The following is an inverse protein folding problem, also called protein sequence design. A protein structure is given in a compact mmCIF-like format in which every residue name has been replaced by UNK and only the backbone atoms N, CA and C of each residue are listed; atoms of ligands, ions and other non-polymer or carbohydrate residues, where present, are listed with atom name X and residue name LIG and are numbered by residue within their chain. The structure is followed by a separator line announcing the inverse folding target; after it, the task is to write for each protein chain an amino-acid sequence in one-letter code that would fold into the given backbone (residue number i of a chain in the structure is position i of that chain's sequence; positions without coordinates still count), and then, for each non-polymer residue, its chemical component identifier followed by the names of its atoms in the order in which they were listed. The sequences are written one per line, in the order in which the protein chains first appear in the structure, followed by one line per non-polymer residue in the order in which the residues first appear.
data_IF_834740149923
#
_entry.id   IF_834740149923
#
_cell.length_a   1.000
_cell.length_b   1.000
_cell.length_c   1.000
_cell.angle_alpha   90.00
_cell.angle_beta   90.00
_cell.angle_gamma   90.00
#
_symmetry.space_group_name_H-M   'P 1'
#
loop_
_entity.id
_entity.type
_entity.pdbx_description
1 polymer ?
#
# COMPACT_ATOMS: atom_id res chain seq x y z
N UNK A 1 -116.14 -1.92 -105.18
CA UNK A 1 -116.84 -2.83 -104.49
C UNK A 1 -115.81 -2.88 -102.98
N UNK A 2 -116.75 -1.73 -102.39
CA UNK A 2 -118.29 -2.11 -101.58
C UNK A 2 -117.41 -3.18 -100.23
N UNK A 3 -116.91 -2.50 -98.93
CA UNK A 3 -117.81 -1.23 -98.25
C UNK A 3 -116.54 -0.65 -97.01
N UNK A 4 -115.91 0.32 -96.73
CA UNK A 4 -117.36 1.17 -95.80
C UNK A 4 -117.48 0.94 -94.53
N UNK A 5 -116.92 1.56 -93.48
CA UNK A 5 -117.36 1.46 -92.31
C UNK A 5 -115.82 2.34 -91.34
N UNK A 6 -115.68 3.24 -91.39
CA UNK A 6 -116.13 4.60 -91.08
C UNK A 6 -116.14 4.38 -89.00
N UNK A 7 -115.20 4.21 -88.15
CA UNK A 7 -114.82 5.04 -87.12
C UNK A 7 -114.59 6.50 -86.93
N UNK A 8 -116.03 7.21 -86.66
CA UNK A 8 -115.56 8.62 -86.51
C UNK A 8 -114.58 9.43 -85.77
N UNK A 9 -113.71 10.17 -86.28
CA UNK A 9 -113.19 10.73 -85.40
C UNK A 9 -113.80 11.50 -83.79
N UNK A 10 -113.79 10.75 -83.20
CA UNK A 10 -114.09 11.84 -81.82
C UNK A 10 -112.53 12.41 -81.16
N UNK A 11 -112.43 13.26 -81.69
CA UNK A 11 -111.20 14.33 -81.49
C UNK A 11 -112.18 15.27 -80.61
N UNK A 12 -112.42 14.61 -79.04
CA UNK A 12 -113.18 15.76 -78.40
C UNK A 12 -112.41 17.12 -78.31
N UNK A 13 -112.86 18.41 -78.97
CA UNK A 13 -112.38 19.17 -78.18
C UNK A 13 -111.75 19.88 -76.94
N UNK A 14 -110.59 19.90 -77.21
CA UNK A 14 -110.17 19.89 -75.00
C UNK A 14 -110.67 21.03 -74.84
N UNK A 15 -111.36 21.64 -74.27
CA UNK A 15 -111.97 23.02 -73.18
C UNK A 15 -110.72 23.62 -73.58
N UNK A 16 -110.92 24.62 -73.66
CA UNK A 16 -109.74 25.75 -73.04
C UNK A 16 -109.03 25.63 -71.71
N UNK A 17 -110.19 25.22 -70.66
CA UNK A 17 -109.83 24.77 -69.52
C UNK A 17 -109.22 23.56 -69.31
N UNK A 18 -109.00 22.39 -70.18
CA UNK A 18 -108.63 21.31 -70.10
C UNK A 18 -106.91 21.82 -70.62
N UNK A 19 -106.68 22.50 -71.82
CA UNK A 19 -105.68 23.23 -72.31
C UNK A 19 -105.02 23.71 -70.84
N UNK A 20 -105.39 24.66 -70.02
CA UNK A 20 -104.84 25.28 -69.04
C UNK A 20 -104.44 24.20 -67.87
N UNK A 21 -105.18 23.45 -67.47
CA UNK A 21 -104.58 22.40 -66.68
C UNK A 21 -103.56 21.39 -66.78
N UNK A 22 -103.69 21.26 -67.95
CA UNK A 22 -102.70 20.20 -68.96
C UNK A 22 -101.30 20.94 -68.57
N UNK A 23 -101.56 22.43 -69.32
CA UNK A 23 -99.86 23.63 -69.17
C UNK A 23 -99.98 23.94 -67.74
N UNK A 24 -100.79 23.92 -66.60
CA UNK A 24 -100.17 24.07 -65.55
C UNK A 24 -99.68 22.92 -64.98
N UNK A 25 -99.88 21.41 -65.47
CA UNK A 25 -99.47 20.23 -65.18
C UNK A 25 -98.11 20.15 -65.74
N UNK A 26 -97.88 20.76 -66.95
CA UNK A 26 -96.49 20.07 -67.32
C UNK A 26 -95.76 21.19 -66.72
N UNK A 27 -96.06 22.40 -66.57
CA UNK A 27 -95.34 23.16 -65.55
C UNK A 27 -94.74 23.15 -64.09
N UNK A 28 -95.73 21.79 -63.33
CA UNK A 28 -95.32 21.65 -62.08
C UNK A 28 -94.81 20.62 -62.22
N UNK A 29 -94.97 19.67 -63.57
CA UNK A 29 -94.04 18.17 -63.73
C UNK A 29 -92.68 18.61 -63.81
N UNK A 30 -92.35 19.87 -64.87
CA UNK A 30 -90.87 19.97 -65.23
C UNK A 30 -90.32 20.95 -63.62
N UNK A 31 -90.98 21.85 -62.91
CA UNK A 31 -90.14 21.89 -61.73
C UNK A 31 -90.18 20.77 -60.98
N UNK A 32 -90.91 19.92 -60.56
CA UNK A 32 -90.41 18.66 -59.95
C UNK A 32 -89.19 18.00 -60.46
N UNK A 33 -89.24 17.83 -62.18
CA UNK A 33 -88.65 16.92 -62.73
C UNK A 33 -86.93 18.17 -62.41
N UNK A 34 -86.98 19.20 -62.18
CA UNK A 34 -86.34 20.36 -62.27
C UNK A 34 -85.10 20.02 -60.35
N UNK A 35 -86.12 20.48 -59.71
CA UNK A 35 -86.05 20.12 -57.90
C UNK A 35 -85.52 18.97 -57.94
N UNK A 36 -86.17 17.45 -58.52
CA UNK A 36 -85.42 16.56 -58.63
C UNK A 36 -84.18 16.34 -59.00
N UNK A 37 -84.04 16.75 -60.16
CA UNK A 37 -82.23 16.88 -60.95
C UNK A 37 -81.42 17.60 -59.96
N UNK A 38 -81.95 18.56 -59.34
CA UNK A 38 -81.16 19.44 -58.65
C UNK A 38 -80.55 18.78 -57.37
N UNK A 39 -81.42 17.91 -56.78
CA UNK A 39 -81.73 17.06 -55.53
C UNK A 39 -80.54 15.78 -55.58
N UNK A 40 -80.99 15.02 -56.88
CA UNK A 40 -79.98 14.22 -56.80
C UNK A 40 -78.48 14.18 -57.46
N UNK A 41 -78.78 15.49 -58.32
CA UNK A 41 -77.17 16.26 -58.76
C UNK A 41 -76.04 16.08 -57.28
N UNK A 42 -77.11 16.95 -56.33
CA UNK A 42 -76.02 17.38 -55.38
C UNK A 42 -76.10 16.06 -54.42
N UNK A 43 -76.80 15.27 -53.70
CA UNK A 43 -76.45 14.31 -53.85
C UNK A 43 -75.91 13.24 -54.21
N UNK A 44 -75.61 13.25 -55.55
CA UNK A 44 -74.56 12.23 -55.90
C UNK A 44 -73.09 12.88 -55.61
N UNK A 45 -72.87 14.18 -56.23
CA UNK A 45 -71.93 15.40 -55.74
C UNK A 45 -71.18 14.95 -54.60
N UNK A 46 -72.45 15.36 -53.36
CA UNK A 46 -72.00 14.30 -52.13
C UNK A 46 -71.36 13.43 -51.73
N UNK A 47 -72.01 12.84 -51.82
CA UNK A 47 -71.70 11.49 -52.03
C UNK A 47 -70.57 10.94 -52.67
N UNK A 48 -69.78 11.50 -53.92
CA UNK A 48 -69.01 11.22 -54.18
C UNK A 48 -67.84 12.07 -53.61
N UNK A 49 -67.94 13.27 -53.38
CA UNK A 49 -67.20 13.66 -51.89
C UNK A 49 -66.69 12.85 -50.81
N UNK A 50 -67.82 12.73 -49.99
CA UNK A 50 -67.59 11.73 -49.19
C UNK A 50 -66.81 10.33 -49.08
N UNK A 51 -67.43 9.83 -50.17
CA UNK A 51 -66.53 8.64 -50.22
C UNK A 51 -65.01 8.88 -50.71
N UNK A 52 -64.78 9.87 -51.50
CA UNK A 52 -63.27 10.43 -51.30
C UNK A 52 -62.67 11.00 -50.24
N UNK A 53 -63.09 12.03 -49.62
CA UNK A 53 -62.84 11.95 -48.50
C UNK A 53 -62.99 10.70 -47.43
N UNK A 54 -63.64 10.10 -47.59
CA UNK A 54 -63.71 8.14 -46.72
C UNK A 54 -62.51 7.77 -47.24
N UNK A 55 -61.99 7.73 -48.46
CA UNK A 55 -60.94 6.87 -48.89
C UNK A 55 -59.61 8.06 -48.66
N UNK A 56 -59.56 9.10 -48.74
CA UNK A 56 -58.20 9.53 -48.04
C UNK A 56 -57.75 9.34 -46.77
N UNK A 57 -59.04 9.31 -46.13
CA UNK A 57 -58.99 9.07 -44.53
C UNK A 57 -58.84 7.61 -44.02
N UNK A 58 -58.88 7.15 -44.88
CA UNK A 58 -58.20 5.36 -45.06
C UNK A 58 -57.14 5.47 -45.31
N UNK A 59 -56.73 5.82 -46.46
CA UNK A 59 -55.21 5.90 -46.43
C UNK A 59 -54.28 6.45 -44.92
N UNK A 60 -54.72 7.68 -44.76
CA UNK A 60 -54.25 8.26 -43.84
C UNK A 60 -54.21 7.40 -42.50
N UNK A 61 -55.13 6.80 -42.20
CA UNK A 61 -55.23 6.00 -41.02
C UNK A 61 -54.28 4.32 -42.00
N UNK A 62 -54.04 3.79 -42.76
CA UNK A 62 -52.80 3.01 -43.35
C UNK A 62 -51.79 3.62 -43.00
N UNK A 63 -51.51 4.84 -43.59
CA UNK A 63 -50.20 5.62 -43.71
C UNK A 63 -50.05 5.34 -41.37
N UNK A 64 -50.69 5.83 -40.59
CA UNK A 64 -50.71 6.19 -39.37
C UNK A 64 -50.52 4.47 -38.83
N UNK A 65 -50.89 3.71 -39.01
CA UNK A 65 -50.89 1.99 -38.94
C UNK A 65 -49.65 2.01 -39.12
N UNK A 66 -49.31 2.22 -40.24
CA UNK A 66 -47.65 1.96 -40.74
C UNK A 66 -46.47 2.50 -39.67
N UNK A 67 -46.90 3.91 -39.28
CA UNK A 67 -46.20 4.26 -38.52
C UNK A 67 -46.19 3.90 -37.43
N UNK A 68 -46.89 3.64 -36.70
CA UNK A 68 -47.32 2.92 -35.29
C UNK A 68 -46.69 1.51 -35.09
N UNK A 69 -46.75 0.49 -36.40
CA UNK A 69 -45.75 -0.86 -36.37
C UNK A 69 -44.52 -0.57 -36.09
N UNK A 70 -44.02 0.28 -37.01
CA UNK A 70 -42.14 0.68 -37.35
C UNK A 70 -42.05 1.22 -35.68
N UNK A 71 -42.91 1.99 -34.90
CA UNK A 71 -42.45 2.56 -33.64
C UNK A 71 -42.32 1.39 -32.64
N UNK A 72 -43.53 0.49 -32.87
CA UNK A 72 -43.42 -0.21 -31.77
C UNK A 72 -42.31 -1.61 -32.12
N UNK A 73 -42.17 -1.64 -33.62
CA UNK A 73 -40.89 -2.64 -33.47
C UNK A 73 -39.59 -1.88 -33.06
N UNK A 74 -39.40 -0.54 -32.92
CA UNK A 74 -37.94 0.35 -32.76
C UNK A 74 -38.71 0.46 -31.20
N UNK A 75 -39.86 0.31 -30.20
CA UNK A 75 -39.71 0.04 -29.44
C UNK A 75 -39.23 -1.63 -28.77
N UNK A 76 -39.48 -2.12 -28.96
CA UNK A 76 -38.95 -3.76 -28.78
C UNK A 76 -37.61 -3.84 -28.90
N UNK A 77 -37.15 -3.17 -30.12
CA UNK A 77 -35.47 -3.34 -30.38
C UNK A 77 -34.97 -2.68 -29.17
N UNK A 78 -35.36 -1.40 -28.52
CA UNK A 78 -34.79 -0.72 -27.51
C UNK A 78 -34.83 -1.39 -26.15
N UNK A 79 -35.70 -1.93 -25.88
CA UNK A 79 -36.71 -3.25 -24.75
C UNK A 79 -35.28 -4.41 -24.70
N UNK A 80 -35.06 -4.83 -26.35
CA UNK A 80 -34.50 -5.78 -26.18
C UNK A 80 -32.72 -5.07 -26.26
N UNK A 81 -32.57 -4.03 -26.16
CA UNK A 81 -30.93 -3.57 -25.98
C UNK A 81 -31.05 -2.97 -24.55
N UNK A 82 -31.76 -2.58 -23.52
CA UNK A 82 -32.06 -2.24 -22.34
C UNK A 82 -32.19 -3.93 -21.98
N UNK A 83 -32.59 -4.81 -21.89
CA UNK A 83 -32.53 -6.31 -21.11
C UNK A 83 -31.10 -6.86 -21.36
N UNK A 84 -30.48 -6.95 -22.51
CA UNK A 84 -28.91 -6.73 -22.57
C UNK A 84 -27.86 -6.13 -21.82
N UNK A 85 -28.48 -4.83 -21.63
CA UNK A 85 -27.63 -4.17 -20.34
C UNK A 85 -27.77 -4.38 -19.23
N UNK A 86 -29.15 -4.54 -18.62
CA UNK A 86 -29.51 -5.26 -17.44
C UNK A 86 -28.78 -6.42 -17.07
N UNK A 87 -28.74 -7.31 -17.88
CA UNK A 87 -28.19 -8.86 -18.11
C UNK A 87 -26.82 -8.66 -17.69
N UNK A 88 -25.97 -7.42 -18.45
CA UNK A 88 -24.42 -6.71 -18.74
C UNK A 88 -24.59 -6.67 -17.02
N UNK A 89 -24.64 -5.60 -17.05
CA UNK A 89 -24.97 -4.87 -15.28
C UNK A 89 -25.10 -5.81 -14.09
N UNK A 90 -25.47 -6.68 -14.25
CA UNK A 90 -26.00 -8.07 -13.32
C UNK A 90 -24.58 -8.65 -13.10
N UNK A 91 -24.12 -9.14 -14.28
CA UNK A 91 -22.97 -9.80 -14.41
C UNK A 91 -22.08 -9.19 -13.52
N UNK A 92 -21.72 -7.91 -13.93
CA UNK A 92 -20.28 -6.53 -13.28
C UNK A 92 -21.10 -7.39 -11.62
N UNK A 93 -22.33 -6.49 -11.40
CA UNK A 93 -22.46 -6.58 -10.42
C UNK A 93 -22.29 -7.94 -9.14
N UNK A 94 -22.70 -8.90 -9.95
CA UNK A 94 -22.18 -10.51 -9.71
C UNK A 94 -20.16 -10.88 -9.50
N UNK A 95 -19.62 -10.52 -10.58
CA UNK A 95 -18.44 -10.41 -10.39
C UNK A 95 -18.00 -9.55 -9.19
N UNK A 96 -18.00 -8.25 -9.16
CA UNK A 96 -17.93 -7.42 -7.96
C UNK A 96 -17.96 -8.07 -6.55
N UNK A 97 -19.40 -8.60 -6.66
CA UNK A 97 -19.68 -8.77 -4.77
C UNK A 97 -19.52 -10.13 -4.86
N UNK A 98 -19.46 -11.22 -5.84
CA UNK A 98 -18.56 -12.11 -5.54
C UNK A 98 -17.08 -12.55 -5.33
N UNK A 99 -15.97 -11.83 -6.20
CA UNK A 99 -15.00 -11.97 -6.49
C UNK A 99 -14.14 -10.55 -6.32
N UNK A 100 -14.42 -9.91 -6.46
CA UNK A 100 -13.88 -8.37 -6.18
C UNK A 100 -13.71 -7.99 -4.76
N UNK A 101 -15.14 -7.63 -4.13
CA UNK A 101 -15.37 -7.26 -2.99
C UNK A 101 -14.75 -7.92 -1.55
N UNK A 102 -14.83 -9.21 -1.80
CA UNK A 102 -13.93 -10.35 -0.90
C UNK A 102 -12.60 -10.45 -1.11
N UNK A 103 -12.16 -10.25 -2.44
CA UNK A 103 -10.46 -10.13 -2.72
C UNK A 103 -9.85 -8.80 -2.29
N UNK A 104 -10.91 -7.85 -2.23
CA UNK A 104 -10.28 -6.55 -1.91
C UNK A 104 -10.07 -6.76 -0.27
N UNK A 105 -11.10 -7.48 0.74
CA UNK A 105 -11.16 -7.35 1.80
C UNK A 105 -10.33 -8.34 2.33
N UNK A 106 -9.69 -9.51 1.71
CA UNK A 106 -8.12 -10.19 2.27
C UNK A 106 -6.67 -9.36 1.66
N UNK A 107 -6.94 -8.54 0.51
CA UNK A 107 -5.77 -7.69 0.27
C UNK A 107 -5.72 -6.83 1.67
N UNK A 108 -7.07 -6.15 1.97
CA UNK A 108 -6.92 -5.27 2.88
C UNK A 108 -6.18 -5.89 4.55
N UNK A 109 -7.45 -7.09 5.15
CA UNK A 109 -6.60 -8.08 6.22
C UNK A 109 -4.97 -8.21 5.79
N UNK A 110 -4.69 -9.00 4.68
CA UNK A 110 -3.40 -8.99 4.67
C UNK A 110 -1.77 -7.69 4.57
N UNK A 111 -2.94 -6.53 4.22
CA UNK A 111 -1.74 -5.29 4.53
C UNK A 111 -1.77 -5.11 5.96
N UNK A 112 -2.75 -5.06 6.63
CA UNK A 112 -2.80 -4.61 7.92
C UNK A 112 -1.74 -5.75 8.40
N UNK A 113 -2.18 -6.63 8.47
CA UNK A 113 -0.91 -7.96 9.35
C UNK A 113 0.49 -7.40 8.58
N UNK A 114 0.65 -7.07 7.45
CA UNK A 114 1.92 -6.73 7.53
C UNK A 114 2.78 -5.71 7.90
N UNK A 115 1.51 -4.39 8.13
CA UNK A 115 1.94 -3.06 8.73
C UNK A 115 2.22 -3.37 10.01
N UNK A 116 1.23 -3.84 10.47
CA UNK A 116 1.63 -4.58 12.23
C UNK A 116 2.94 -5.12 12.60
N UNK A 117 3.29 -6.29 11.92
CA UNK A 117 4.58 -6.98 11.92
C UNK A 117 5.80 -6.18 11.00
N UNK A 118 5.58 -4.92 10.34
CA UNK A 118 6.44 -4.44 9.70
C UNK A 118 6.89 -3.02 11.22
N UNK A 119 5.63 -2.66 11.94
CA UNK A 119 5.88 -1.71 13.31
C UNK A 119 6.75 -2.78 14.17
N UNK A 120 6.25 -3.92 14.30
CA UNK A 120 6.83 -4.76 14.99
C UNK A 120 8.30 -4.88 15.19
N UNK A 121 8.69 -5.25 13.40
CA UNK A 121 10.41 -5.36 13.40
C UNK A 121 10.86 -3.89 13.23
N UNK A 122 10.32 -3.06 13.49
CA UNK A 122 11.20 -1.42 13.72
C UNK A 122 11.02 -0.85 14.90
N UNK A 123 10.08 -1.66 15.69
CA UNK A 123 10.16 -1.42 17.11
C UNK A 123 10.99 -2.45 17.95
N UNK A 124 11.53 -3.75 17.42
CA UNK A 124 12.10 -4.93 17.99
C UNK A 124 13.59 -4.27 17.51
N UNK A 125 14.44 -3.85 16.39
CA UNK A 125 15.20 -3.34 15.61
C UNK A 125 15.43 -1.71 16.59
N UNK A 126 15.01 -1.00 17.27
CA UNK A 126 15.08 0.45 17.95
C UNK A 126 15.47 -0.03 19.19
N UNK A 127 14.36 -1.25 20.04
CA UNK A 127 13.83 -0.79 21.54
C UNK A 127 15.03 -1.96 21.85
N UNK A 128 15.39 -3.08 21.28
CA UNK A 128 16.15 -4.52 21.32
C UNK A 128 17.70 -4.46 20.38
N UNK A 129 17.71 -4.80 19.32
CA UNK A 129 18.76 -5.13 18.91
C UNK A 129 19.71 -3.59 18.68
N UNK A 130 19.63 -2.12 18.06
CA UNK A 130 20.35 -0.75 18.17
C UNK A 130 20.92 -1.01 19.40
N UNK A 131 20.15 -0.83 20.41
CA UNK A 131 21.15 -0.74 21.97
C UNK A 131 22.14 -1.79 21.79
N UNK A 132 22.02 -3.19 22.13
CA UNK A 132 22.32 -4.26 22.06
C UNK A 132 23.43 -3.66 21.12
N UNK A 133 24.15 -3.64 19.88
CA UNK A 133 25.10 -3.33 18.81
C UNK A 133 25.49 -2.34 19.48
N UNK A 134 25.25 -1.04 20.03
CA UNK A 134 25.94 0.11 20.62
C UNK A 134 26.85 -0.16 22.00
N UNK A 135 26.08 -0.94 23.06
CA UNK A 135 26.50 -1.72 23.91
C UNK A 135 27.30 -2.79 23.54
N UNK A 136 27.86 -3.31 22.69
CA UNK A 136 28.82 -4.50 22.35
C UNK A 136 30.22 -3.34 21.50
N UNK A 137 29.80 -2.59 20.62
CA UNK A 137 31.05 -1.70 19.88
C UNK A 137 31.81 -0.77 21.32
N UNK A 138 30.66 -0.25 22.31
CA UNK A 138 31.41 0.43 23.92
C UNK A 138 32.18 -0.26 24.54
N UNK A 139 31.92 -1.64 24.65
CA UNK A 139 32.44 -2.54 24.85
C UNK A 139 34.21 -2.94 24.63
N UNK A 140 33.53 -3.08 23.74
CA UNK A 140 34.83 -3.62 22.32
C UNK A 140 35.80 -2.53 22.65
N UNK A 141 35.58 -1.32 22.46
CA UNK A 141 36.47 -0.17 22.20
C UNK A 141 36.68 0.41 23.44
N UNK A 142 36.50 -0.08 24.58
CA UNK A 142 36.92 0.15 25.86
C UNK A 142 37.38 -1.37 26.54
N UNK A 143 37.50 -2.64 26.13
CA UNK A 143 38.62 -3.59 26.12
C UNK A 143 39.79 -3.18 25.22
N UNK A 144 39.73 -2.67 24.07
CA UNK A 144 41.05 -2.29 23.58
C UNK A 144 41.64 -1.49 24.25
N UNK A 145 40.82 -0.15 24.40
CA UNK A 145 41.58 0.99 25.12
C UNK A 145 42.56 0.23 26.58
N UNK A 146 41.84 -0.82 27.44
CA UNK A 146 42.06 -1.40 28.26
C UNK A 146 43.52 -2.35 27.90
N UNK A 147 43.46 -2.78 26.82
CA UNK A 147 44.45 -3.29 26.32
C UNK A 147 45.95 -2.35 26.11
N UNK A 148 45.46 -1.97 25.15
CA UNK A 148 46.64 -0.86 24.93
C UNK A 148 47.05 -0.24 26.36
N UNK A 149 46.30 -0.17 27.26
CA UNK A 149 47.09 0.51 29.17
C UNK A 149 47.90 -0.49 29.72
N UNK A 150 47.44 -1.86 29.76
CA UNK A 150 48.12 -2.74 30.44
C UNK A 150 49.65 -3.12 29.49
N UNK A 151 49.35 -3.11 27.90
CA UNK A 151 50.68 -3.04 27.62
C UNK A 151 51.45 -2.08 27.45
N UNK A 152 51.23 -0.75 27.87
CA UNK A 152 51.99 0.50 28.09
C UNK A 152 52.60 0.06 29.63
N UNK A 153 51.62 -0.32 30.53
CA UNK A 153 52.15 -0.88 32.31
C UNK A 153 53.30 -1.87 32.11
N UNK A 154 53.18 -2.62 31.19
CA UNK A 154 53.94 -3.91 30.64
C UNK A 154 55.43 -3.75 29.69
N UNK A 155 55.59 -2.46 29.18
CA UNK A 155 56.85 -2.05 28.55
C UNK A 155 57.42 -0.90 29.07
N UNK A 156 58.93 -1.33 29.29
CA UNK A 156 59.40 -0.56 29.64
C UNK A 156 59.96 0.36 28.80
N UNK A 157 60.11 2.04 29.47
CA UNK A 157 60.28 2.56 28.91
C UNK A 157 61.89 3.25 28.61
N UNK A 158 61.77 4.21 27.29
CA UNK A 158 63.77 4.40 27.25
C UNK A 158 64.34 5.23 28.83
N UNK A 159 63.44 6.07 29.46
CA UNK A 159 63.53 6.96 30.84
C UNK A 159 64.04 5.29 32.15
N UNK A 160 62.98 4.69 32.26
CA UNK A 160 63.31 3.80 33.51
C UNK A 160 62.33 4.26 34.56
N UNK A 161 61.68 5.34 34.26
CA UNK A 161 60.86 6.02 34.96
C UNK A 161 59.38 6.31 35.16
N UNK A 162 58.78 5.82 33.79
CA UNK A 162 57.29 6.32 34.05
C UNK A 162 56.29 5.56 34.96
N UNK A 163 55.40 7.03 35.16
CA UNK A 163 54.35 6.56 36.18
C UNK A 163 53.67 5.22 36.16
N UNK A 164 53.29 4.74 37.06
CA UNK A 164 52.60 3.36 36.39
C UNK A 164 53.09 2.95 35.90
N UNK A 165 54.37 2.70 35.54
CA UNK A 165 54.70 1.66 34.90
C UNK A 165 55.96 0.45 35.56
N UNK A 166 55.09 -1.03 35.34
CA UNK A 166 55.32 -2.01 36.06
C UNK A 166 56.59 -2.56 36.03
N UNK A 167 57.10 -2.65 34.05
CA UNK A 167 58.51 -2.85 34.40
C UNK A 167 59.68 -1.95 34.50
N UNK A 168 59.44 -0.51 34.33
CA UNK A 168 60.24 0.58 34.77
C UNK A 168 60.64 0.36 36.16
N UNK A 169 58.95 0.29 37.06
CA UNK A 169 59.77 -0.10 38.48
C UNK A 169 60.77 -1.19 38.76
N UNK A 170 60.56 -2.05 38.44
CA UNK A 170 61.39 -3.65 38.75
C UNK A 170 62.26 -3.23 37.87
N UNK A 171 62.94 -2.07 36.96
CA UNK A 171 64.26 -1.82 36.55
C UNK A 171 65.04 -1.31 38.23
N UNK A 172 63.79 -0.38 38.14
CA UNK A 172 64.68 0.66 39.33
C UNK A 172 64.65 -0.01 40.67
N UNK A 173 63.84 -1.23 41.01
CA UNK A 173 63.78 -2.09 42.02
C UNK A 173 65.40 -2.72 41.48
N UNK A 174 65.80 -2.99 40.32
CA UNK A 174 66.87 -4.03 40.72
C UNK A 174 68.27 -3.10 40.31
N UNK A 175 68.29 -1.64 39.50
CA UNK A 175 69.28 -1.02 39.70
C UNK A 175 69.20 -0.84 41.53
N UNK A 176 68.61 -0.84 42.70
CA UNK A 176 68.62 -0.25 43.57
C UNK A 176 69.22 -1.39 44.57
N UNK A 177 68.82 -2.55 44.20
CA UNK A 177 69.11 -4.07 44.85
C UNK A 177 70.96 -3.99 44.41
N UNK A 178 71.26 -3.54 42.96
CA UNK A 178 72.55 -3.60 42.59
C UNK A 178 73.26 -2.50 43.24
N UNK A 179 73.14 -1.33 43.71
CA UNK A 179 73.76 -0.93 44.57
C UNK A 179 73.92 -1.20 45.54
N UNK A 180 72.73 -1.33 46.47
CA UNK A 180 72.60 -1.93 47.96
C UNK A 180 74.04 -2.95 48.19
N UNK A 181 73.89 -4.11 46.77
CA UNK A 181 75.02 -5.28 47.28
C UNK A 181 76.65 -4.78 47.02
N UNK A 182 76.65 -3.50 46.14
CA UNK A 182 77.44 -2.97 46.05
C UNK A 182 78.28 -1.90 46.91
N UNK A 183 77.48 -1.21 47.98
CA UNK A 183 77.32 -0.48 49.30
C UNK A 183 77.63 -1.52 50.28
N UNK A 184 77.19 -2.69 50.62
CA UNK A 184 77.25 -4.38 51.21
C UNK A 184 78.73 -4.86 51.41
N UNK A 185 79.19 -4.85 49.84
CA UNK A 185 80.54 -5.41 49.71
C UNK A 185 81.55 -3.78 49.94
N UNK A 186 81.71 -2.70 49.59
CA UNK A 186 82.24 -1.77 49.75
C UNK A 186 82.57 -1.98 52.11
N UNK A 187 81.30 -2.27 52.40
CA UNK A 187 81.41 -2.39 53.82
C UNK A 187 82.00 -3.48 54.27
N UNK A 188 82.14 -4.29 54.09
CA UNK A 188 82.60 -5.99 53.98
C UNK A 188 84.03 -5.52 53.89
N UNK A 189 84.46 -4.81 52.60
CA UNK A 189 86.03 -5.13 52.54
C UNK A 189 86.37 -3.78 53.53
N UNK A 190 85.65 -2.35 53.82
CA UNK A 190 86.01 -1.67 55.38
C UNK A 190 86.66 -2.58 56.10
N UNK A 191 85.66 -3.42 56.65
CA UNK A 191 85.30 -4.15 57.76
C UNK A 191 86.69 -5.64 57.87
N UNK A 192 87.11 -5.44 56.56
CA UNK A 192 88.38 -6.73 56.54
C UNK A 192 89.84 -5.28 56.47
N UNK A 193 89.82 -4.42 56.22
CA UNK A 193 90.58 -3.57 56.67
C UNK A 193 90.99 -3.10 57.66
N UNK A 194 89.80 -2.89 58.44
CA UNK A 194 89.45 -3.18 60.02
C UNK A 194 89.94 -4.14 60.79
N UNK A 195 89.70 -5.56 60.53
CA UNK A 195 90.04 -6.90 61.16
C UNK A 195 91.65 -7.07 60.97
N UNK A 196 91.94 -6.62 59.85
CA UNK A 196 93.27 -6.63 59.84
C UNK A 196 93.91 -7.33 58.68
N UNK A 197 95.05 -7.14 58.48
CA UNK A 197 95.75 -8.57 58.38
C UNK A 197 96.06 -9.18 59.47
N UNK A 198 95.08 -10.22 60.44
CA UNK A 198 95.97 -11.13 61.30
C UNK A 198 97.21 -11.68 60.42
N UNK A 199 98.05 -11.45 60.80
CA UNK A 199 99.43 -12.10 59.69
C UNK A 199 99.17 -13.65 59.74
N UNK A 200 99.44 -13.80 58.08
CA UNK A 200 98.86 -15.01 57.37
C UNK A 200 100.59 -15.82 58.32
N UNK A 201 100.35 -16.68 59.06
CA UNK A 201 101.56 -17.82 59.55
C UNK A 201 101.85 -17.47 60.27
N UNK A 202 101.32 -16.12 61.00
CA UNK A 202 101.80 -15.92 62.37
C UNK A 202 102.86 -14.49 62.52
N UNK A 203 103.47 -14.36 61.08
CA UNK A 203 104.23 -13.01 61.04
C UNK A 203 103.52 -11.47 61.67
N UNK A 204 104.43 -11.03 62.74
CA UNK A 204 104.11 -9.91 63.10
C UNK A 204 104.56 -8.54 62.09
N UNK A 205 105.08 -8.07 61.21
CA UNK A 205 105.43 -7.57 60.78
C UNK A 205 104.35 -7.13 59.58
N UNK A 206 103.34 -7.91 59.55
CA UNK A 206 102.32 -7.49 57.87
C UNK A 206 100.99 -7.37 58.53
N UNK A 207 101.04 -6.87 59.30
CA UNK A 207 99.49 -6.45 60.02
C UNK A 207 98.82 -5.14 60.39
N UNK A 208 98.08 -4.23 59.79
CA UNK A 208 97.38 -2.95 60.07
C UNK A 208 96.37 -2.81 61.19
N UNK A 209 96.16 -1.97 61.76
CA UNK A 209 94.77 -1.70 62.27
C UNK A 209 95.03 -2.06 64.00
N UNK A 210 93.77 -3.00 64.33
CA UNK A 210 93.63 -2.91 66.03
C UNK A 210 94.10 -4.29 66.64
N UNK A 211 94.62 -5.11 65.43
CA UNK A 211 95.10 -6.44 65.73
C UNK A 211 96.17 -6.26 65.89
N UNK A 212 96.80 -5.37 65.20
CA UNK A 212 98.68 -4.77 65.17
C UNK A 212 98.65 -4.16 66.91
N UNK A 213 97.84 -3.01 66.87
CA UNK A 213 97.70 -2.46 68.44
C UNK A 213 97.66 -2.99 69.57
N UNK A 214 96.60 -4.19 69.71
CA UNK A 214 96.39 -5.22 70.21
C UNK A 214 97.59 -5.75 70.95
N UNK A 215 98.35 -6.72 69.66
CA UNK A 215 99.45 -7.32 69.45
C UNK A 215 100.79 -6.13 70.17
N UNK A 216 101.19 -5.63 69.58
CA UNK A 216 102.14 -4.41 69.91
C UNK A 216 102.05 -3.83 71.77
N UNK A 217 100.61 -3.68 71.75
CA UNK A 217 100.18 -3.70 73.79
C UNK A 217 100.82 -4.78 74.22
N UNK A 218 100.55 -5.95 73.69
CA UNK A 218 100.69 -7.21 74.81
C UNK A 218 102.23 -7.19 74.87
N UNK A 219 102.98 -7.13 73.78
CA UNK A 219 104.56 -7.21 73.65
C UNK A 219 104.77 -5.94 74.81
N UNK A 220 104.56 -4.76 74.76
CA UNK A 220 104.55 -3.78 75.43
C UNK A 220 104.25 -4.32 77.04
N UNK A 221 103.35 -4.94 77.47
CA UNK A 221 102.97 -4.77 78.47
C UNK A 221 103.95 -6.37 78.97
N UNK A 222 104.21 -7.17 78.12
CA UNK A 222 105.54 -8.02 78.52
C UNK A 222 106.64 -8.03 78.33
N UNK A 223 107.41 -6.71 78.04
CA UNK A 223 108.08 -6.04 78.26
C UNK A 223 108.31 -5.13 79.39
N UNK A 224 107.02 -4.37 80.10
CA UNK A 224 106.66 -3.19 81.28
C UNK A 224 107.12 -4.42 82.36
N UNK A 225 106.71 -5.70 81.89
CA UNK A 225 106.90 -6.99 83.15
C UNK A 225 108.29 -7.35 83.38
N UNK A 226 109.39 -6.85 82.80
CA UNK A 226 110.47 -7.22 83.16
C UNK A 226 111.36 -6.12 84.10
N UNK A 227 112.10 -6.81 84.99
CA UNK A 227 112.29 -6.31 86.22
C UNK A 227 113.67 -5.33 85.94
N UNK A 228 113.70 -3.85 85.61
CA UNK A 228 114.82 -2.88 85.67
C UNK A 228 113.75 -1.73 86.54
N UNK A 229 114.63 -1.72 87.89
CA UNK A 229 114.41 -0.06 88.37
C UNK A 229 114.56 0.94 87.80
N UNK A 230 113.67 1.63 88.19
CA UNK A 230 113.20 3.43 87.77
C UNK A 230 112.01 3.75 87.01
N UNK A 231 111.29 4.85 88.26
CA UNK A 231 110.55 5.91 88.38
C UNK A 231 109.54 6.51 87.26
N UNK A 232 108.35 5.74 86.73
CA UNK A 232 107.13 5.29 86.44
C UNK A 232 106.50 4.53 87.21
N UNK A 233 105.02 5.06 87.83
CA UNK A 233 103.90 4.03 88.03
C UNK A 233 103.53 3.32 86.96
N UNK A 234 104.33 2.27 86.97
CA UNK A 234 104.13 1.02 86.02
C UNK A 234 102.93 0.63 85.85
N UNK A 235 102.22 0.41 87.13
CA UNK A 235 100.59 0.10 87.21
C UNK A 235 99.95 0.61 86.62
N UNK A 236 99.44 2.19 86.36
CA UNK A 236 99.04 2.95 85.36
C UNK A 236 98.98 2.54 83.91
N UNK A 237 100.39 2.65 83.80
CA UNK A 237 100.61 2.11 82.37
C UNK A 237 99.98 0.93 81.77
N UNK A 238 100.52 -0.37 82.62
CA UNK A 238 99.61 -1.37 82.51
C UNK A 238 97.91 -1.27 82.45
N UNK A 239 97.28 -1.05 83.36
CA UNK A 239 96.08 -0.66 83.37
C UNK A 239 95.44 -0.15 82.17
N UNK A 240 95.98 0.91 81.26
CA UNK A 240 95.55 1.46 80.51
C UNK A 240 95.89 0.92 79.09
N UNK A 241 97.14 -0.17 78.83
CA UNK A 241 97.37 -1.29 78.20
C UNK A 241 96.75 -1.90 77.49
N UNK A 242 96.02 -2.77 79.39
CA UNK A 242 94.84 -3.87 79.31
C UNK A 242 93.81 -3.28 78.52
N UNK A 243 92.98 -2.17 79.03
CA UNK A 243 92.18 -1.15 78.42
C UNK A 243 92.21 -1.30 77.52
N UNK A 244 93.04 -0.69 76.53
CA UNK A 244 93.22 -0.47 75.17
C UNK A 244 92.89 -2.28 74.37
N UNK A 245 93.96 -2.59 74.81
CA UNK A 245 93.75 -4.39 74.55
C UNK A 245 92.29 -5.13 74.14
N UNK A 246 91.96 -4.51 75.56
CA UNK A 246 90.37 -5.17 75.64
C UNK A 246 89.63 -4.33 74.11
N UNK A 247 89.74 -2.79 74.45
CA UNK A 247 88.98 -2.33 73.44
C UNK A 247 89.61 -3.01 71.87
N UNK A 248 90.36 -3.57 71.81
CA UNK A 248 90.99 -3.61 70.29
C UNK A 248 90.33 -4.60 69.92
N UNK A 249 90.21 -6.00 71.12
CA UNK A 249 89.47 -7.35 70.83
C UNK A 249 87.85 -6.71 70.87
N UNK A 250 87.55 -5.68 71.36
CA UNK A 250 85.86 -5.85 71.18
C UNK A 250 86.08 -4.93 69.93
N UNK A 251 86.80 -4.16 69.43
CA UNK A 251 86.43 -3.60 68.10
C UNK A 251 86.67 -5.00 67.20
N UNK A 252 87.59 -5.54 67.12
CA UNK A 252 87.92 -6.77 66.21
C UNK A 252 86.72 -7.50 66.26
N UNK A 253 85.85 -8.02 67.28
CA UNK A 253 84.50 -8.78 67.30
C UNK A 253 83.45 -7.71 66.73
N UNK A 254 83.29 -6.62 67.07
CA UNK A 254 82.65 -5.73 66.42
C UNK A 254 82.52 -5.67 64.79
N UNK A 255 83.55 -5.47 64.27
CA UNK A 255 83.90 -5.76 62.85
C UNK A 255 83.66 -7.01 61.90
N UNK A 256 84.06 -8.40 63.21
CA UNK A 256 83.51 -9.46 62.83
C UNK A 256 81.66 -9.56 62.57
N UNK A 257 81.20 -8.91 63.69
CA UNK A 257 79.51 -9.23 63.67
C UNK A 257 79.39 -8.69 62.46
N UNK A 258 79.75 -6.91 62.12
CA UNK A 258 79.30 -6.42 60.96
C UNK A 258 79.89 -6.82 59.38
N UNK A 259 80.54 -7.36 59.80
CA UNK A 259 81.25 -8.51 58.05
C UNK A 259 80.03 -9.35 57.63
N UNK A 260 80.07 -10.35 59.30
CA UNK A 260 78.80 -11.07 58.50
C UNK A 260 77.76 -10.27 57.86
N UNK A 261 77.12 -9.30 58.88
CA UNK A 261 76.03 -8.97 59.03
C UNK A 261 76.23 -8.03 57.17
N UNK A 262 77.03 -7.25 56.91
CA UNK A 262 77.90 -7.24 55.05
C UNK A 262 77.35 -7.77 54.16
N UNK A 263 77.88 -9.31 54.53
CA UNK A 263 77.63 -10.46 53.44
C UNK A 263 76.41 -10.87 53.34
N UNK A 264 75.60 -10.73 54.32
CA UNK A 264 74.47 -11.03 54.81
C UNK A 264 73.27 -10.41 53.79
N UNK A 265 73.85 -8.89 53.93
CA UNK A 265 72.72 -7.85 53.00
C UNK A 265 73.12 -7.82 51.90
N UNK A 266 74.13 -7.97 51.46
CA UNK A 266 75.07 -8.51 49.90
C UNK A 266 74.03 -9.56 49.31
N UNK A 267 74.16 -10.70 50.14
CA UNK A 267 73.52 -11.71 49.44
C UNK A 267 72.11 -11.57 49.25
N UNK A 268 71.88 -10.74 50.26
CA UNK A 268 69.71 -10.73 50.13
C UNK A 268 69.66 -9.36 49.11
N UNK A 269 70.87 -8.29 48.87
CA UNK A 269 70.61 -7.37 47.75
C UNK A 269 70.66 -8.33 46.38
N UNK A 270 71.80 -9.45 46.56
CA UNK A 270 71.93 -10.08 44.97
C UNK A 270 70.96 -10.55 44.62
N UNK A 271 70.22 -11.48 45.62
CA UNK A 271 68.82 -12.52 46.01
C UNK A 271 67.85 -11.62 45.40
N UNK A 272 67.52 -10.17 45.41
CA UNK A 272 66.50 -9.27 45.02
C UNK A 272 66.91 -8.91 43.94
N UNK A 273 68.06 -8.74 43.84
CA UNK A 273 68.42 -8.19 42.32
C UNK A 273 68.14 -9.24 41.17
N UNK A 274 68.34 -10.69 41.23
CA UNK A 274 68.24 -11.96 40.61
C UNK A 274 66.39 -11.77 40.64
N UNK A 275 65.82 -11.43 41.38
CA UNK A 275 64.08 -11.73 41.57
C UNK A 275 63.60 -10.60 40.97
N UNK A 276 64.29 -9.21 41.12
CA UNK A 276 63.85 -8.63 40.06
C UNK A 276 64.15 -8.66 38.67
N UNK A 277 65.38 -9.07 37.97
CA UNK A 277 65.47 -9.44 36.54
C UNK A 277 64.74 -10.52 36.60
N UNK A 278 64.47 -11.65 36.95
CA UNK A 278 63.20 -12.40 36.69
C UNK A 278 61.79 -12.02 36.53
N UNK A 279 61.43 -11.16 37.17
CA UNK A 279 60.31 -10.38 37.07
C UNK A 279 60.33 -9.07 35.53
N UNK A 280 61.50 -8.43 35.42
CA UNK A 280 61.52 -7.70 34.45
C UNK A 280 61.47 -8.79 33.13
N UNK A 281 62.07 -9.66 33.21
CA UNK A 281 61.96 -11.23 32.08
C UNK A 281 60.18 -11.16 31.47
N UNK A 282 60.22 -11.77 32.73
CA UNK A 282 58.32 -12.04 32.57
C UNK A 282 57.45 -10.82 31.62
N UNK A 283 57.93 -9.47 32.28
CA UNK A 283 57.01 -8.41 31.98
C UNK A 283 57.61 -8.10 30.12
N UNK A 284 58.60 -8.39 29.96
CA UNK A 284 58.90 -8.62 28.61
C UNK A 284 58.57 -9.42 28.02
N UNK A 285 58.46 -10.81 28.18
CA UNK A 285 57.50 -12.14 27.55
C UNK A 285 56.18 -11.68 27.52
N UNK A 286 55.43 -11.09 28.68
CA UNK A 286 53.94 -11.21 28.79
C UNK A 286 53.86 -9.93 27.59
N UNK A 287 54.51 -8.76 27.89
CA UNK A 287 54.07 -7.68 26.50
C UNK A 287 54.69 -7.97 24.72
N UNK A 288 55.44 -8.70 24.78
CA UNK A 288 55.57 -8.98 23.79
C UNK A 288 54.52 -10.42 23.03
N UNK A 289 53.84 -10.92 24.22
CA UNK A 289 52.58 -11.73 23.64
C UNK A 289 51.43 -10.65 23.71
N UNK A 290 51.13 -9.78 24.84
CA UNK A 290 50.18 -8.76 24.21
C UNK A 290 50.19 -8.15 23.23
N UNK A 291 51.47 -7.31 22.41
CA UNK A 291 51.80 -6.65 21.56
C UNK A 291 51.86 -7.61 20.16
N UNK A 292 51.86 -8.79 19.91
CA UNK A 292 52.30 -9.99 18.78
C UNK A 292 51.33 -9.45 17.96
N UNK A 293 51.99 -8.87 16.88
CA UNK A 293 51.22 -7.99 15.26
C UNK A 293 50.99 -9.45 14.06
N UNK A 294 51.26 -10.66 14.14
CA UNK A 294 50.94 -11.14 13.49
C UNK A 294 49.19 -11.59 13.23
N UNK A 295 49.30 -11.34 12.22
CA UNK A 295 48.18 -11.70 11.90
C UNK A 295 46.83 -12.99 12.12
N UNK A 296 47.72 -14.14 11.93
CA UNK A 296 47.35 -15.16 12.39
C UNK A 296 47.33 -15.33 13.49
N UNK A 297 47.77 -14.84 14.88
CA UNK A 297 48.14 -15.02 16.25
C UNK A 297 48.37 -13.66 16.89
N UNK A 298 47.44 -13.14 16.65
CA UNK A 298 47.34 -11.40 17.12
C UNK A 298 47.16 -11.78 18.72
N UNK A 299 48.21 -10.63 18.71
CA UNK A 299 48.27 -10.47 20.56
C UNK A 299 46.76 -9.53 21.12
N UNK A 300 46.37 -9.62 22.11
CA UNK A 300 45.70 -9.47 23.23
C UNK A 300 45.03 -7.81 22.49
N UNK A 301 46.15 -6.78 22.04
CA UNK A 301 46.14 -5.43 21.68
C UNK A 301 45.86 -5.66 20.34
N UNK A 302 46.36 -6.36 19.51
CA UNK A 302 45.65 -5.91 18.06
C UNK A 302 44.45 -7.05 17.90
N UNK A 303 43.90 -7.96 18.62
CA UNK A 303 43.01 -8.73 18.54
C UNK A 303 41.76 -7.88 18.78
N UNK A 304 41.43 -6.95 19.89
CA UNK A 304 40.94 -6.18 20.58
C UNK A 304 40.56 -4.98 19.26
N UNK A 305 41.32 -4.37 18.96
CA UNK A 305 41.46 -3.48 18.11
C UNK A 305 40.65 -3.87 17.01
N UNK A 306 40.70 -5.00 16.28
CA UNK A 306 40.57 -6.11 15.36
C UNK A 306 38.59 -5.84 15.84
N UNK A 307 38.63 -6.62 16.82
CA UNK A 307 37.12 -7.11 17.43
C UNK A 307 36.78 -5.24 17.58
N UNK A 308 36.85 -4.05 18.07
CA UNK A 308 36.22 -2.69 17.80
C UNK A 308 35.92 -2.26 16.64
N UNK A 309 37.14 -2.53 15.49
CA UNK A 309 36.55 -2.05 14.46
C UNK A 309 35.61 -3.00 13.26
N UNK A 310 35.65 -4.42 14.10
CA UNK A 310 34.80 -5.01 13.94
C UNK A 310 33.50 -4.76 14.21
N UNK A 311 32.80 -4.45 15.37
CA UNK A 311 32.04 -3.65 15.97
C UNK A 311 31.45 -2.60 15.11
N UNK A 312 32.92 -1.41 15.10
CA UNK A 312 32.16 -0.11 14.76
C UNK A 312 31.26 -0.48 13.32
N UNK A 313 31.94 -1.11 12.35
CA UNK A 313 31.14 -1.40 10.76
C UNK A 313 29.80 -2.34 11.34
N UNK A 314 29.77 -2.73 12.62
CA UNK A 314 28.04 -3.21 12.86
C UNK A 314 27.82 -2.19 13.31
N UNK A 315 27.93 -1.61 14.04
CA UNK A 315 27.16 0.11 14.53
C UNK A 315 27.12 1.09 12.91
N UNK A 316 27.45 0.94 12.00
CA UNK A 316 27.71 1.63 10.94
C UNK A 316 26.51 0.81 9.92
N UNK A 317 26.21 -0.47 9.62
CA UNK A 317 25.21 -1.26 9.51
C UNK A 317 24.12 -0.73 10.14
N UNK A 318 23.79 -0.31 11.67
CA UNK A 318 22.94 -0.40 12.07
C UNK A 318 22.69 1.55 11.52
N UNK A 319 23.47 2.51 11.89
CA UNK A 319 22.80 3.18 11.80
C UNK A 319 22.91 4.61 10.64
N UNK A 320 23.43 3.59 9.77
CA UNK A 320 23.88 3.74 8.19
C UNK A 320 25.36 4.28 7.84
N UNK A 321 26.20 4.81 6.95
CA UNK A 321 26.79 5.51 6.32
C UNK A 321 26.35 6.85 6.48
N UNK A 322 27.40 8.13 7.43
CA UNK A 322 26.87 9.15 7.92
C UNK A 322 26.75 9.70 6.13
N UNK A 323 25.76 10.61 6.31
CA UNK A 323 25.81 11.60 4.96
C UNK A 323 25.48 10.82 3.76
N UNK A 324 24.94 9.31 3.18
CA UNK A 324 24.73 8.70 2.64
C UNK A 324 23.35 8.44 2.54
N UNK A 325 22.26 8.67 1.68
CA UNK A 325 21.05 8.39 1.62
C UNK A 325 21.23 6.89 1.30
N UNK A 326 22.10 6.31 0.18
CA UNK A 326 21.69 4.76 -0.31
C UNK A 326 22.31 4.01 0.73
N UNK A 327 22.73 4.62 1.29
CA UNK A 327 23.22 3.03 2.46
C UNK A 327 22.69 3.86 4.31
N UNK A 328 21.28 4.01 4.24
CA UNK A 328 20.32 4.48 5.30
C UNK A 328 20.83 3.96 6.92
N UNK A 329 21.32 2.47 6.59
CA UNK A 329 21.43 1.55 7.84
C UNK A 329 19.84 0.74 8.24
N UNK A 330 20.30 -0.31 8.74
CA UNK A 330 18.67 -0.73 9.28
C UNK A 330 17.84 -0.43 10.04
N UNK A 331 18.14 0.77 10.60
CA UNK A 331 17.11 1.69 11.31
C UNK A 331 16.11 2.90 10.65
N UNK A 332 16.69 3.35 9.47
CA UNK A 332 16.10 3.31 8.79
C UNK A 332 15.34 2.63 7.71
N UNK A 333 15.99 1.69 7.26
CA UNK A 333 15.13 0.74 6.47
C UNK A 333 14.19 -0.02 7.13
N UNK A 334 13.97 -0.33 8.65
CA UNK A 334 12.75 -0.86 9.29
C UNK A 334 11.85 0.39 8.77
N UNK A 335 12.12 1.54 9.62
CA UNK A 335 10.82 2.63 9.28
C UNK A 335 10.41 3.06 8.06
N UNK A 336 11.37 2.72 6.81
CA UNK A 336 10.55 2.86 5.34
C UNK A 336 9.63 2.11 5.41
N UNK A 337 9.80 0.32 5.93
CA UNK A 337 9.14 -0.58 5.42
C UNK A 337 7.53 -0.80 6.19
N UNK A 338 7.94 0.34 7.69
CA UNK A 338 6.95 0.78 8.41
C UNK A 338 5.88 1.48 7.23
N UNK A 339 6.47 2.56 7.13
CA UNK A 339 5.62 3.68 5.66
C UNK A 339 5.33 2.96 4.74
N UNK A 340 6.07 2.17 4.09
CA UNK A 340 5.88 1.07 2.90
C UNK A 340 4.14 0.37 3.32
N UNK A 341 4.29 -0.06 4.24
CA UNK A 341 3.39 -1.20 4.69
C UNK A 341 2.42 -0.50 5.00
N UNK A 342 2.13 0.79 5.62
CA UNK A 342 0.98 1.72 6.01
C UNK A 342 0.80 2.43 5.17
N UNK A 343 1.35 2.87 4.37
CA UNK A 343 0.54 3.32 2.71
C UNK A 343 0.00 2.24 1.93
N UNK A 344 0.42 0.63 2.01
CA UNK A 344 -0.29 -0.29 1.27
C UNK A 344 -1.37 -0.31 2.01
N UNK A 345 -1.64 -0.24 3.48
CA UNK A 345 -2.98 -0.58 3.70
C UNK A 345 -3.55 0.31 3.87
N UNK A 346 -3.61 1.93 3.60
CA UNK A 346 -4.02 2.73 3.05
C UNK A 346 -4.75 2.50 1.99
N UNK A 347 -3.91 2.44 1.28
CA UNK A 347 -4.27 2.34 -0.25
C UNK A 347 -5.63 0.97 -0.28
N UNK A 348 -5.32 0.12 0.34
CA UNK A 348 -6.45 -1.32 0.11
C UNK A 348 -7.41 -0.78 0.95
N UNK A 349 -7.65 0.11 2.20
CA UNK A 349 -8.81 0.69 2.97
C UNK A 349 -9.80 1.85 1.58
N UNK A 350 -8.68 2.35 0.85
CA UNK A 350 -9.53 3.62 -0.53
C UNK A 350 -9.71 2.41 -1.46
N UNK A 351 -9.39 1.04 -1.64
CA UNK A 351 -9.57 0.42 -2.82
C UNK A 351 -11.00 -0.03 -2.17
N UNK A 352 -10.96 -0.62 -1.36
CA UNK A 352 -11.97 -1.01 -0.34
C UNK A 352 -13.21 0.08 -0.37
N UNK A 353 -12.99 0.98 -0.26
CA UNK A 353 -14.00 1.95 -0.19
C UNK A 353 -14.68 2.56 -1.93
N UNK A 354 -13.72 2.42 -2.56
CA UNK A 354 -14.00 2.77 -3.86
C UNK A 354 -14.78 1.22 -4.57
N UNK A 355 -14.97 0.12 -4.53
CA UNK A 355 -15.96 -0.88 -4.36
C UNK A 355 -17.06 -1.25 -3.53
N UNK A 356 -16.89 -0.89 -2.81
CA UNK A 356 -18.18 -0.82 -1.76
C UNK A 356 -18.78 0.61 -1.20
N UNK A 357 -18.69 1.53 -1.62
CA UNK A 357 -18.76 2.80 -1.00
C UNK A 357 -18.48 2.88 0.21
N UNK A 358 -18.39 4.26 0.30
CA UNK A 358 -18.13 4.78 1.73
C UNK A 358 -19.77 4.50 2.64
N UNK A 359 -19.62 4.11 3.65
CA UNK A 359 -21.28 3.81 4.63
C UNK A 359 -21.77 5.37 4.77
N UNK A 360 -22.63 5.68 4.32
CA UNK A 360 -23.51 6.74 4.59
C UNK A 360 -23.37 7.66 3.86
N UNK A 361 -22.10 8.22 2.87
CA UNK A 361 -22.23 9.02 1.55
C UNK A 361 -22.50 8.74 -0.10
N UNK A 362 -23.65 9.36 0.00
CA UNK A 362 -24.32 8.75 -0.87
C UNK A 362 -23.49 9.60 -2.61
N UNK A 363 -22.65 10.48 -2.32
CA UNK A 363 -21.47 10.73 -3.22
C UNK A 363 -20.81 9.84 -3.19
N UNK A 364 -20.37 8.82 -2.64
CA UNK A 364 -19.54 7.24 -2.95
C UNK A 364 -20.47 6.64 -2.62
N UNK A 365 -21.02 5.97 -3.75
CA UNK A 365 -21.94 4.41 -3.53
C UNK A 365 -20.73 3.51 -3.70
N UNK A 366 -19.60 3.63 -4.10
CA UNK A 366 -19.11 2.80 -4.90
C UNK A 366 -19.81 1.75 -6.35
N UNK A 367 -18.81 0.81 -6.72
CA UNK A 367 -18.77 0.17 -7.82
C UNK A 367 -20.00 -0.69 -7.85
N UNK A 368 -20.37 -1.53 -6.17
CA UNK A 368 -21.20 -2.02 -5.83
C UNK A 368 -22.51 -2.00 -6.45
N UNK A 369 -22.44 -0.77 -5.80
CA UNK A 369 -24.25 0.18 -5.60
C UNK A 369 -24.46 0.55 -6.60
N UNK A 370 -23.54 1.14 -7.70
CA UNK A 370 -23.21 1.47 -8.71
C UNK A 370 -24.09 0.76 -9.92
N UNK A 371 -23.22 -0.65 -10.02
CA UNK A 371 -23.62 -1.99 -10.72
C UNK A 371 -24.92 -2.07 -10.72
N UNK A 372 -25.51 -2.02 -9.51
CA UNK A 372 -26.72 -2.71 -8.91
C UNK A 372 -27.54 -1.50 -9.33
N UNK A 373 -27.51 -0.49 -9.54
CA UNK A 373 -28.48 1.00 -10.02
C UNK A 373 -28.19 0.84 -11.37
N UNK A 374 -26.94 0.63 -11.66
CA UNK A 374 -26.95 0.63 -13.54
C UNK A 374 -28.38 -0.61 -13.93
N UNK A 375 -28.31 -1.80 -13.08
CA UNK A 375 -29.35 -2.62 -13.80
C UNK A 375 -30.72 -2.51 -13.39
N UNK A 376 -30.71 -2.15 -12.49
CA UNK A 376 -32.19 -1.44 -11.80
C UNK A 376 -32.55 -0.72 -13.12
N UNK A 377 -31.90 0.55 -13.60
CA UNK A 377 -32.58 1.23 -14.34
C UNK A 377 -32.52 0.82 -15.36
N UNK A 378 -32.09 -0.07 -16.14
CA UNK A 378 -31.45 -0.61 -17.29
C UNK A 378 -32.83 -1.55 -17.39
N UNK A 379 -33.70 -1.91 -16.27
CA UNK A 379 -34.91 -2.79 -16.11
C UNK A 379 -36.22 -1.95 -16.14
N UNK A 380 -36.04 -1.03 -15.77
CA UNK A 380 -37.09 0.07 -15.37
C UNK A 380 -37.23 0.24 -17.56
N UNK A 381 -35.70 0.44 -17.76
CA UNK A 381 -36.53 1.49 -19.19
C UNK A 381 -36.66 0.07 -20.48
N UNK A 382 -35.84 -1.29 -20.39
CA UNK A 382 -36.70 -2.43 -20.47
C UNK A 382 -38.40 -2.73 -20.53
N UNK A 383 -38.97 -2.42 -19.43
CA UNK A 383 -40.27 -1.90 -19.07
C UNK A 383 -40.95 -1.01 -19.67
N UNK A 384 -40.34 0.24 -19.25
CA UNK A 384 -40.46 1.21 -20.22
C UNK A 384 -41.14 0.89 -21.59
N UNK A 385 -40.04 0.48 -22.45
CA UNK A 385 -40.22 0.35 -24.21
C UNK A 385 -41.12 -0.69 -24.05
N UNK A 386 -41.75 -1.65 -22.90
CA UNK A 386 -42.62 -3.11 -23.62
C UNK A 386 -43.60 -2.25 -23.61
N UNK A 387 -44.34 -1.28 -22.43
CA UNK A 387 -45.48 -0.48 -22.70
C UNK A 387 -45.59 0.82 -23.64
N UNK A 388 -44.17 0.99 -24.05
CA UNK A 388 -44.37 1.70 -25.12
C UNK A 388 -44.81 1.11 -26.75
N UNK A 389 -44.30 -0.56 -26.90
CA UNK A 389 -44.89 -1.34 -28.05
C UNK A 389 -46.01 -1.84 -28.01
N UNK A 390 -46.44 -2.37 -26.66
CA UNK A 390 -47.85 -2.02 -26.46
C UNK A 390 -48.74 -1.07 -26.64
N UNK A 391 -48.17 0.08 -26.10
CA UNK A 391 -48.86 1.38 -26.62
C UNK A 391 -48.90 1.47 -27.97
N UNK A 392 -48.29 1.31 -29.12
CA UNK A 392 -48.22 1.62 -30.70
C UNK A 392 -48.70 0.26 -31.41
N UNK A 393 -48.46 -0.93 -30.80
CA UNK A 393 -49.65 -2.19 -31.21
C UNK A 393 -51.05 -1.47 -30.81
N UNK A 394 -51.91 -0.92 -30.00
CA UNK A 394 -52.86 -0.68 -29.71
C UNK A 394 -53.14 0.59 -31.01
N UNK A 395 -52.79 1.59 -30.81
CA UNK A 395 -52.35 2.66 -32.10
C UNK A 395 -52.78 1.76 -33.20
N UNK A 396 -52.08 1.03 -33.91
CA UNK A 396 -51.60 0.29 -34.98
C UNK A 396 -53.34 -0.46 -34.83
N UNK A 397 -53.51 -1.19 -34.68
CA UNK A 397 -55.03 -1.84 -34.19
C UNK A 397 -56.28 -0.95 -34.11
N UNK A 398 -56.09 0.34 -33.89
CA UNK A 398 -57.21 1.80 -33.74
C UNK A 398 -57.00 2.28 -35.08
N UNK A 399 -55.84 2.70 -35.68
CA UNK A 399 -55.83 3.06 -37.05
C UNK A 399 -56.32 1.90 -38.07
N UNK A 400 -56.23 0.54 -37.74
CA UNK A 400 -56.68 -0.77 -38.75
C UNK A 400 -58.20 0.00 -38.65
N UNK A 401 -58.84 -0.01 -37.54
CA UNK A 401 -60.81 -0.04 -37.45
C UNK A 401 -60.74 1.16 -38.10
N UNK A 402 -60.12 2.26 -38.04
CA UNK A 402 -60.87 3.73 -38.14
C UNK A 402 -60.57 2.89 -40.19
N UNK A 403 -59.19 2.83 -40.90
CA UNK A 403 -59.59 2.41 -42.42
C UNK A 403 -61.00 1.54 -42.35
N UNK A 404 -61.35 0.47 -41.66
CA UNK A 404 -62.04 -0.26 -41.73
C UNK A 404 -63.40 0.55 -41.78
N UNK A 405 -63.62 1.06 -41.00
CA UNK A 405 -64.55 2.32 -40.77
C UNK A 405 -64.98 3.13 -41.85
N UNK A 406 -63.50 3.53 -42.27
CA UNK A 406 -63.93 4.63 -43.95
C UNK A 406 -63.87 4.22 -44.82
N UNK A 407 -63.33 2.41 -44.95
CA UNK A 407 -63.63 1.85 -46.09
C UNK A 407 -65.42 1.58 -46.30
N UNK A 408 -66.23 0.98 -45.20
CA UNK A 408 -67.48 0.96 -45.07
C UNK A 408 -68.31 1.93 -45.51
N UNK A 409 -68.10 3.20 -45.44
CA UNK A 409 -68.23 4.40 -45.44
C UNK A 409 -68.30 4.94 -47.08
N UNK A 410 -67.20 4.78 -47.42
CA UNK A 410 -66.77 4.66 -49.24
C UNK A 410 -67.91 3.71 -49.97
N UNK A 411 -68.25 2.73 -49.70
CA UNK A 411 -68.35 1.62 -50.70
C UNK A 411 -70.34 1.97 -50.10
N UNK A 412 -70.51 2.38 -48.82
CA UNK A 412 -72.09 3.23 -48.53
C UNK A 412 -72.45 4.09 -49.63
N UNK A 413 -71.40 5.33 -49.56
CA UNK A 413 -71.60 6.24 -50.00
C UNK A 413 -71.64 5.96 -51.42
N UNK A 414 -70.72 4.83 -52.14
CA UNK A 414 -70.71 4.80 -53.62
C UNK A 414 -71.75 3.86 -54.13
N UNK A 415 -72.69 3.26 -53.10
CA UNK A 415 -74.18 2.35 -53.42
C UNK A 415 -74.73 3.53 -53.31
N UNK A 416 -74.57 4.62 -52.73
CA UNK A 416 -76.04 5.72 -52.03
C UNK A 416 -75.53 6.86 -53.79
N UNK A 417 -74.29 6.73 -54.13
CA UNK A 417 -74.15 7.40 -55.25
C UNK A 417 -74.90 6.73 -56.84
N UNK A 418 -74.17 5.41 -56.58
CA UNK A 418 -75.21 4.58 -57.87
C UNK A 418 -76.30 4.63 -58.14
N UNK A 419 -76.88 4.38 -56.60
CA UNK A 419 -78.69 4.59 -56.50
C UNK A 419 -79.20 5.70 -56.81
N UNK A 420 -78.46 6.89 -56.42
CA UNK A 420 -78.82 8.12 -56.98
C UNK A 420 -79.03 8.70 -58.35
N UNK A 421 -77.82 8.22 -59.42
CA UNK A 421 -77.56 8.12 -60.58
C UNK A 421 -78.47 7.41 -61.15
N UNK A 422 -79.09 5.95 -60.68
CA UNK A 422 -79.81 4.93 -61.70
C UNK A 422 -81.25 5.82 -61.80
N UNK A 423 -81.24 6.27 -60.72
CA UNK A 423 -82.81 7.22 -60.94
C UNK A 423 -83.22 8.76 -61.50
N UNK A 424 -81.77 8.77 -61.77
CA UNK A 424 -81.76 10.13 -62.82
C UNK A 424 -82.39 10.40 -63.91
N UNK A 425 -83.28 11.53 -64.08
CA UNK A 425 -83.98 11.40 -65.15
C UNK A 425 -83.66 11.05 -66.18
N UNK A 426 -82.30 11.09 -66.97
CA UNK A 426 -81.47 10.92 -68.20
C UNK A 426 -81.45 9.10 -68.49
N UNK A 427 -81.34 8.66 -67.22
CA UNK A 427 -81.33 7.13 -67.46
C UNK A 427 -82.97 6.18 -67.10
N UNK A 428 -83.95 7.12 -66.20
CA UNK A 428 -85.38 6.66 -66.62
C UNK A 428 -86.15 7.12 -68.03
N UNK A 429 -85.68 8.14 -68.36
CA UNK A 429 -86.16 8.58 -69.67
C UNK A 429 -85.75 7.79 -71.24
N UNK A 430 -84.15 6.86 -70.25
CA UNK A 430 -83.97 6.13 -71.70
C UNK A 430 -84.28 4.70 -71.76
N UNK A 431 -84.27 4.59 -70.26
CA UNK A 431 -85.27 3.07 -70.15
C UNK A 431 -86.94 2.95 -70.38
N UNK A 432 -87.41 4.23 -70.56
CA UNK A 432 -89.04 4.15 -70.44
C UNK A 432 -89.38 3.90 -71.95
N UNK A 433 -90.15 3.00 -72.45
CA UNK A 433 -90.93 3.20 -73.79
C UNK A 433 -92.11 4.16 -73.28
N UNK A 434 -92.36 5.32 -74.18
CA UNK A 434 -93.57 6.30 -74.11
C UNK A 434 -94.73 5.94 -73.46
N UNK A 435 -94.99 4.55 -73.11
CA UNK A 435 -96.67 3.70 -72.53
C UNK A 435 -96.01 4.26 -71.10
N UNK A 436 -95.06 4.47 -70.76
CA UNK A 436 -95.07 3.70 -68.54
C UNK A 436 -95.31 5.21 -68.25
N UNK A 437 -94.35 6.14 -68.61
CA UNK A 437 -94.70 7.40 -67.91
C UNK A 437 -95.64 7.98 -67.32
N UNK A 438 -96.93 7.59 -66.90
CA UNK A 438 -98.14 7.75 -66.98
C UNK A 438 -98.36 6.79 -65.63
N UNK A 439 -97.88 5.33 -65.54
CA UNK A 439 -97.47 4.19 -64.22
C UNK A 439 -96.23 5.15 -63.08
N UNK A 440 -95.39 5.56 -63.47
CA UNK A 440 -94.41 6.19 -62.53
C UNK A 440 -94.52 7.27 -61.34
N UNK A 441 -95.88 7.65 -61.36
CA UNK A 441 -96.74 8.33 -60.09
C UNK A 441 -96.79 7.24 -58.52
N UNK A 442 -97.12 5.95 -59.91
CA UNK A 442 -97.54 4.93 -58.36
C UNK A 442 -96.26 4.22 -58.11
N UNK A 443 -95.23 3.61 -58.92
CA UNK A 443 -93.94 3.31 -58.81
C UNK A 443 -93.27 3.60 -57.51
N UNK A 444 -93.11 5.05 -57.53
CA UNK A 444 -91.98 5.65 -56.46
C UNK A 444 -92.49 5.94 -55.72
N UNK A 445 -93.68 5.11 -54.95
CA UNK A 445 -93.63 5.26 -53.43
C UNK A 445 -93.38 3.42 -53.05
N UNK A 446 -93.35 2.71 -53.54
CA UNK A 446 -92.89 1.19 -53.46
C UNK A 446 -91.52 1.02 -53.60
N UNK A 447 -90.61 1.19 -54.14
CA UNK A 447 -89.05 1.14 -54.77
C UNK A 447 -88.07 1.42 -53.31
N UNK A 448 -88.50 2.64 -52.79
CA UNK A 448 -88.06 3.51 -51.55
C UNK A 448 -88.18 2.66 -50.35
N UNK A 449 -89.19 1.82 -50.26
CA UNK A 449 -89.38 0.92 -48.98
C UNK A 449 -88.75 -0.62 -49.59
N UNK A 450 -88.34 -0.94 -50.55
CA UNK A 450 -87.86 -1.85 -50.81
C UNK A 450 -86.12 -2.11 -50.54
N UNK A 451 -85.70 -0.90 -51.17
CA UNK A 451 -84.78 -0.25 -50.54
C UNK A 451 -84.30 -0.28 -49.46
N UNK A 452 -85.45 0.25 -48.65
CA UNK A 452 -84.77 0.37 -47.17
C UNK A 452 -84.77 -0.61 -46.46
N UNK A 453 -86.09 -2.08 -46.69
CA UNK A 453 -85.95 -3.49 -45.95
C UNK A 453 -84.67 -4.09 -46.77
N UNK A 454 -84.31 -3.90 -47.69
CA UNK A 454 -82.89 -5.00 -47.96
C UNK A 454 -81.69 -4.37 -47.16
N UNK A 455 -81.67 -2.92 -47.26
CA UNK A 455 -80.37 -2.31 -46.42
C UNK A 455 -80.26 -2.57 -44.92
N UNK A 456 -82.09 -2.40 -44.25
CA UNK A 456 -82.15 -2.87 -42.65
C UNK A 456 -81.60 -4.81 -42.41
N UNK A 457 -82.17 -5.09 -43.22
CA UNK A 457 -81.90 -6.65 -43.34
C UNK A 457 -79.89 -6.60 -43.55
N UNK A 458 -79.04 -6.17 -43.88
CA UNK A 458 -78.05 -6.22 -44.32
C UNK A 458 -77.69 -5.88 -43.03
N UNK A 459 -77.97 -4.17 -42.43
CA UNK A 459 -77.50 -3.97 -40.96
C UNK A 459 -77.71 -5.17 -39.86
N UNK A 460 -78.54 -5.77 -39.83
CA UNK A 460 -78.73 -6.71 -39.04
C UNK A 460 -78.06 -7.88 -39.00
N UNK A 461 -78.15 -7.97 -40.15
CA UNK A 461 -76.66 -9.71 -40.33
C UNK A 461 -75.34 -9.25 -39.93
N UNK A 462 -75.09 -7.83 -40.43
CA UNK A 462 -73.83 -7.09 -39.73
C UNK A 462 -73.65 -7.42 -37.78
N UNK A 463 -74.36 -6.65 -37.66
CA UNK A 463 -74.76 -6.82 -36.00
C UNK A 463 -74.08 -8.25 -34.93
N UNK A 464 -74.60 -9.32 -36.05
CA UNK A 464 -74.30 -11.17 -35.64
C UNK A 464 -73.26 -11.58 -35.48
N UNK A 465 -71.97 -11.03 -36.10
CA UNK A 465 -70.43 -11.71 -36.34
C UNK A 465 -69.61 -10.71 -35.77
#
# INVERSE_FOLDING_TARGET
MSQSRAAASQTRARTRGQQIAIAILALLLIAVLGFYTLVTGRITDGSAKLKDGAGQASAGADQLKDGAGKLANGASLADAGAGKLSAGAEKVYSGISSQLAPGADKLQAGAGELAEGAVKIETDVNGKLAPGVYKVDDGAQKLAAGAVQLSAALTPTPAGNAENNLADGATQLADGAAQLAGGAAALAAGTDQLKGYRGANGNPEAGTGTAALAQALELLQAAANDPVQGLVPLSVVKDKIAKITAGARKLDAGATQLQAGAQRLQDGAGQLHAGTGKLTAGFATLAGKLNSQDPANPGVVLGTRLLADGTSKIRVGMDGVPGDPEHPGLLKAAARMTDGSSRLADGTVALNAGIKGTPGDPANPGLLNGSQALASGASELSAGNTKLADGFSRLATGADKLADGNARIADGTGTLYSGAAAVSPGTVLRQSDAAMALGLVGVLGLGSVGAFLTLRRKQAAAQNS
#
